data_IF_630672734065
#
_entry.id   IF_630672734065
#
_cell.length_a   1.000
_cell.length_b   1.000
_cell.length_c   1.000
_cell.angle_alpha   90.00
_cell.angle_beta   90.00
_cell.angle_gamma   90.00
#
_symmetry.space_group_name_H-M   'P 1'
#
loop_
_entity.id
_entity.type
_entity.pdbx_description
1 polymer ?
#
# COMPACT_ATOMS: atom_id res chain seq x y z
N UNK A 1 -66.90 40.45 -59.41
CA UNK A 1 -66.34 40.38 -60.76
C UNK A 1 -65.22 39.18 -59.81
N UNK A 2 -64.42 38.71 -60.78
CA UNK A 2 -64.19 37.42 -60.39
C UNK A 2 -62.85 37.61 -60.45
N UNK A 3 -61.60 37.21 -59.13
CA UNK A 3 -60.50 36.76 -59.13
C UNK A 3 -60.07 35.47 -58.79
N UNK A 4 -59.43 34.96 -59.54
CA UNK A 4 -58.94 33.52 -59.56
C UNK A 4 -57.49 33.69 -58.62
N UNK A 5 -57.75 32.80 -57.88
CA UNK A 5 -56.49 32.78 -56.79
C UNK A 5 -55.72 31.35 -57.15
N UNK A 6 -54.70 31.78 -57.60
CA UNK A 6 -53.61 30.76 -58.13
C UNK A 6 -53.02 30.40 -57.22
N UNK A 7 -53.27 28.65 -56.74
CA UNK A 7 -52.93 28.20 -55.42
C UNK A 7 -51.69 27.47 -55.90
N UNK A 8 -50.29 28.26 -55.43
CA UNK A 8 -48.73 27.61 -55.87
C UNK A 8 -48.54 26.96 -54.96
N UNK A 9 -48.78 25.27 -54.97
CA UNK A 9 -48.12 24.41 -53.80
C UNK A 9 -46.76 24.29 -53.77
N UNK A 10 -46.42 25.53 -52.43
CA UNK A 10 -44.66 24.78 -52.37
C UNK A 10 -44.91 23.84 -51.70
N UNK A 11 -44.19 22.52 -52.45
CA UNK A 11 -43.72 21.19 -51.39
C UNK A 11 -42.67 21.73 -50.76
N UNK A 12 -42.61 22.14 -49.38
CA UNK A 12 -41.21 22.31 -48.65
C UNK A 12 -40.96 20.50 -48.67
N UNK A 13 -39.99 20.10 -49.75
CA UNK A 13 -39.08 19.00 -48.86
C UNK A 13 -38.69 19.57 -47.70
N UNK A 14 -38.66 18.97 -46.62
CA UNK A 14 -38.08 18.95 -44.84
C UNK A 14 -37.00 18.37 -45.18
N UNK A 15 -35.86 18.41 -45.99
CA UNK A 15 -34.80 17.58 -45.44
C UNK A 15 -34.30 17.78 -44.58
N UNK A 16 -34.73 16.72 -43.26
CA UNK A 16 -34.04 16.19 -41.90
C UNK A 16 -32.28 15.56 -42.31
N UNK A 17 -32.02 16.91 -42.20
CA UNK A 17 -30.43 16.82 -42.08
C UNK A 17 -30.34 16.59 -40.82
N UNK A 18 -30.48 15.49 -40.51
CA UNK A 18 -29.82 14.63 -39.42
C UNK A 18 -28.50 14.97 -39.47
N UNK A 19 -27.75 16.06 -38.95
CA UNK A 19 -26.49 16.30 -38.34
C UNK A 19 -26.26 15.74 -36.90
N UNK A 20 -25.59 14.43 -37.63
CA UNK A 20 -25.14 13.72 -36.49
C UNK A 20 -24.11 14.57 -36.00
N UNK A 21 -24.21 15.25 -34.86
CA UNK A 21 -23.26 15.80 -33.85
C UNK A 21 -22.29 15.14 -33.48
N UNK A 22 -21.14 14.40 -34.39
CA UNK A 22 -20.29 13.95 -33.74
C UNK A 22 -19.48 15.17 -33.28
N UNK A 23 -19.42 15.29 -31.83
CA UNK A 23 -19.21 16.42 -31.04
C UNK A 23 -17.06 16.28 -31.30
N UNK A 24 -16.73 16.37 -32.63
CA UNK A 24 -15.16 16.49 -32.15
C UNK A 24 -14.67 17.70 -30.80
N UNK A 25 -14.04 16.60 -30.42
CA UNK A 25 -13.52 17.28 -28.95
C UNK A 25 -12.60 18.59 -29.79
N UNK A 26 -13.00 19.75 -29.00
CA UNK A 26 -11.37 20.73 -29.45
C UNK A 26 -10.76 20.46 -28.99
N UNK A 27 -9.78 20.31 -29.71
CA UNK A 27 -8.24 20.86 -28.49
C UNK A 27 -8.09 20.99 -27.76
N UNK A 28 -8.62 22.53 -26.79
CA UNK A 28 -8.91 22.90 -25.48
C UNK A 28 -9.08 21.36 -24.70
N UNK A 29 -10.85 20.72 -25.18
CA UNK A 29 -10.94 19.86 -24.52
C UNK A 29 -10.19 18.62 -23.85
N UNK A 30 -9.26 18.21 -25.28
CA UNK A 30 -8.31 17.30 -24.95
C UNK A 30 -7.37 18.15 -24.05
N UNK A 31 -6.63 18.82 -24.26
CA UNK A 31 -5.61 19.26 -23.57
C UNK A 31 -6.04 19.30 -21.55
N UNK A 32 -7.43 19.90 -21.81
CA UNK A 32 -7.93 19.69 -20.19
C UNK A 32 -8.29 18.40 -19.58
N UNK A 33 -8.45 17.65 -20.71
CA UNK A 33 -9.04 16.23 -20.71
C UNK A 33 -7.38 14.84 -19.85
N UNK A 34 -6.63 15.89 -20.79
CA UNK A 34 -4.84 14.77 -20.67
C UNK A 34 -4.03 15.99 -19.62
N UNK A 35 -4.33 17.13 -18.86
CA UNK A 35 -3.75 17.21 -17.81
C UNK A 35 -4.73 16.68 -16.47
N UNK A 36 -6.29 16.80 -16.34
CA UNK A 36 -6.65 16.37 -15.55
C UNK A 36 -6.13 14.14 -15.60
N UNK A 37 -6.32 14.10 -16.53
CA UNK A 37 -5.85 12.27 -16.23
C UNK A 37 -4.12 12.32 -15.78
N UNK A 38 -3.42 13.43 -16.26
CA UNK A 38 -1.82 13.58 -15.11
C UNK A 38 -2.38 13.74 -13.69
N UNK A 39 -3.04 14.57 -13.23
CA UNK A 39 -3.58 15.32 -12.40
C UNK A 39 -3.66 14.21 -11.53
N UNK A 40 -5.27 13.02 -11.92
CA UNK A 40 -5.45 12.10 -11.01
C UNK A 40 -4.09 11.27 -10.88
N UNK A 41 -3.37 10.78 -12.14
CA UNK A 41 -2.30 10.14 -11.88
C UNK A 41 -1.23 10.31 -11.21
N UNK A 42 -1.15 11.32 -10.85
CA UNK A 42 0.06 11.82 -9.14
C UNK A 42 -0.54 11.95 -8.61
N UNK A 43 -2.06 11.94 -8.18
CA UNK A 43 -2.31 11.74 -7.07
C UNK A 43 -2.35 10.39 -6.33
N UNK A 44 -2.36 9.26 -7.32
CA UNK A 44 -2.13 8.18 -7.15
C UNK A 44 -1.43 7.71 -7.05
N UNK A 45 0.01 7.94 -7.55
CA UNK A 45 1.41 7.70 -7.79
C UNK A 45 1.73 8.34 -6.27
N UNK A 46 1.12 9.46 -5.33
CA UNK A 46 1.46 10.23 -4.22
C UNK A 46 0.91 9.07 -2.62
N UNK A 47 -0.39 8.69 -3.28
CA UNK A 47 -0.69 7.96 -2.52
C UNK A 47 -0.68 6.74 -2.36
N UNK A 48 0.51 6.06 -3.34
CA UNK A 48 0.99 4.70 -3.70
C UNK A 48 2.23 4.75 -2.88
N UNK A 49 2.89 5.90 -2.90
CA UNK A 49 3.82 6.15 -2.11
C UNK A 49 4.13 5.84 -0.56
N UNK A 50 3.12 7.06 -0.43
CA UNK A 50 2.10 6.70 1.27
C UNK A 50 1.94 5.91 1.47
N UNK A 51 1.43 4.69 0.43
CA UNK A 51 0.91 3.18 1.20
C UNK A 51 -0.65 3.30 1.47
N UNK A 52 -1.07 4.51 1.05
CA UNK A 52 -2.84 4.36 1.11
C UNK A 52 -3.29 3.80 -0.19
N UNK A 53 -3.21 2.43 -0.04
CA UNK A 53 -3.19 1.71 -1.96
C UNK A 53 -4.91 1.97 -1.97
N UNK A 54 -5.92 2.55 -1.21
CA UNK A 54 -7.09 2.27 -1.14
C UNK A 54 -7.23 3.91 -2.22
N UNK A 55 -6.77 5.15 -1.60
CA UNK A 55 -7.16 6.48 -1.94
C UNK A 55 -6.08 6.04 -3.57
N UNK A 56 -4.90 5.49 -3.64
CA UNK A 56 -3.82 5.29 -4.60
C UNK A 56 -5.15 4.35 -6.17
N UNK A 57 -5.90 3.48 -5.75
CA UNK A 57 -7.24 3.02 -6.61
C UNK A 57 -8.05 3.44 -6.74
N UNK A 58 -8.71 4.82 -5.98
CA UNK A 58 -9.58 5.58 -6.18
C UNK A 58 -9.34 6.06 -7.52
N UNK A 59 -8.13 7.14 -7.05
CA UNK A 59 -7.53 8.03 -8.19
C UNK A 59 -7.26 7.18 -9.45
N UNK A 60 -6.56 5.88 -9.66
CA UNK A 60 -6.27 5.66 -10.82
C UNK A 60 -7.45 5.27 -11.48
N UNK A 61 -8.60 5.00 -10.84
CA UNK A 61 -10.01 4.13 -11.31
C UNK A 61 -10.34 5.74 -12.30
N UNK A 62 -10.23 7.02 -12.00
CA UNK A 62 -10.50 7.95 -11.68
C UNK A 62 -9.85 8.28 -13.02
N UNK A 63 -8.11 8.19 -13.37
CA UNK A 63 -7.18 8.92 -14.16
C UNK A 63 -7.80 7.49 -15.45
N UNK A 64 -7.98 6.47 -15.32
CA UNK A 64 -8.25 5.48 -16.65
C UNK A 64 -9.67 5.37 -17.03
N UNK A 65 -10.60 6.18 -16.50
CA UNK A 65 -11.57 6.82 -16.92
C UNK A 65 -11.94 7.51 -17.69
N UNK A 66 -10.79 8.72 -17.63
CA UNK A 66 -10.64 9.43 -18.58
C UNK A 66 -9.98 9.03 -19.97
N UNK A 67 -9.11 8.22 -19.14
CA UNK A 67 -8.14 7.75 -20.65
C UNK A 67 -7.66 6.32 -20.03
N UNK A 68 -8.25 5.48 -20.98
CA UNK A 68 -8.24 4.11 -20.47
C UNK A 68 -7.33 3.52 -21.37
N UNK A 69 -6.24 4.18 -22.62
CA UNK A 69 -5.07 3.70 -22.50
C UNK A 69 -3.66 4.44 -22.26
N UNK A 70 -4.20 5.56 -20.69
CA UNK A 70 -2.78 6.33 -20.30
C UNK A 70 -1.76 5.34 -19.78
N UNK A 71 -0.62 5.30 -20.31
CA UNK A 71 0.69 4.17 -19.85
C UNK A 71 1.12 3.95 -18.32
N UNK A 72 1.18 5.54 -17.95
CA UNK A 72 1.78 4.96 -16.87
C UNK A 72 0.52 5.00 -15.28
N UNK A 73 -0.70 5.04 -15.75
CA UNK A 73 -1.34 4.94 -14.94
C UNK A 73 -1.99 3.44 -14.58
N UNK A 74 -2.29 2.39 -16.30
CA UNK A 74 -1.72 1.30 -16.34
C UNK A 74 -0.75 0.37 -15.51
N UNK A 75 0.97 1.23 -16.08
CA UNK A 75 1.64 0.72 -14.99
C UNK A 75 1.38 0.84 -13.53
N UNK A 76 0.97 1.79 -13.37
CA UNK A 76 1.02 1.65 -11.72
C UNK A 76 -0.29 1.14 -11.36
N UNK A 77 -1.24 0.25 -11.96
CA UNK A 77 -1.93 -0.16 -11.50
C UNK A 77 -1.61 -1.86 -11.20
N UNK A 78 -0.93 -2.35 -12.48
CA UNK A 78 -0.25 -3.21 -12.41
C UNK A 78 1.04 -3.63 -11.14
N UNK A 79 1.73 -2.83 -10.71
CA UNK A 79 2.53 -2.85 -9.94
C UNK A 79 1.90 -2.74 -8.66
N UNK A 80 0.38 -1.86 -8.49
CA UNK A 80 -0.31 -1.84 -7.12
C UNK A 80 -0.41 -3.84 -7.01
N UNK A 81 -0.64 -4.22 -8.42
CA UNK A 81 -1.67 -5.44 -7.85
C UNK A 81 -0.65 -6.11 -7.50
N UNK A 82 0.57 -6.34 -8.13
CA UNK A 82 2.00 -7.10 -7.20
C UNK A 82 2.42 -6.53 -6.32
N UNK A 83 2.62 -5.17 -5.70
CA UNK A 83 3.54 -5.02 -4.57
C UNK A 83 2.62 -4.17 -3.36
N UNK A 84 1.19 -4.09 -3.96
CA UNK A 84 0.25 -3.36 -2.50
C UNK A 84 0.87 -3.84 -1.16
N UNK A 85 0.72 -5.27 -0.68
CA UNK A 85 0.81 -5.40 0.41
C UNK A 85 2.21 -5.00 0.64
N UNK A 86 3.14 -5.06 0.18
CA UNK A 86 4.77 -4.61 0.53
C UNK A 86 4.62 -3.70 0.49
N UNK A 87 4.35 -2.54 -0.14
CA UNK A 87 4.13 -0.95 -0.27
C UNK A 87 3.67 -0.62 1.10
N UNK A 88 2.19 -1.22 1.61
CA UNK A 88 1.69 -1.26 2.84
C UNK A 88 2.79 -1.69 4.49
N UNK A 89 3.37 -2.48 4.19
CA UNK A 89 4.37 -3.65 4.91
C UNK A 89 5.21 -1.98 5.41
N UNK A 90 6.44 -1.80 4.25
CA UNK A 90 6.89 -1.11 4.23
C UNK A 90 6.59 0.66 4.79
N UNK A 91 5.69 0.86 5.12
CA UNK A 91 5.17 2.47 5.46
C UNK A 91 4.54 1.90 6.40
N UNK A 92 3.80 0.62 7.01
CA UNK A 92 4.09 0.18 8.59
C UNK A 92 5.42 0.83 9.33
N UNK A 93 6.48 -0.30 9.03
CA UNK A 93 7.36 -0.57 9.54
C UNK A 93 8.36 1.15 9.80
N UNK A 94 8.22 1.64 8.71
CA UNK A 94 8.88 3.04 8.72
C UNK A 94 8.11 4.02 9.87
N UNK A 95 6.34 4.06 9.90
CA UNK A 95 5.87 4.70 10.68
C UNK A 95 6.35 4.04 12.51
N UNK A 96 6.37 3.00 12.48
CA UNK A 96 6.72 2.32 13.74
C UNK A 96 8.03 2.86 13.90
N UNK A 97 9.07 2.71 13.08
CA UNK A 97 10.60 2.88 13.50
C UNK A 97 10.84 4.39 13.35
N UNK A 98 9.77 5.09 12.82
CA UNK A 98 10.54 6.82 13.30
C UNK A 98 9.57 6.92 14.52
N UNK A 99 9.29 6.46 15.57
CA UNK A 99 8.44 6.93 16.76
C UNK A 99 9.48 7.11 17.44
N UNK A 100 9.63 8.20 18.20
CA UNK A 100 10.69 8.22 19.53
C UNK A 100 10.17 8.08 20.73
N UNK A 101 11.87 7.17 21.53
CA UNK A 101 11.30 6.97 22.48
C UNK A 101 12.13 7.63 23.35
N UNK A 102 11.59 8.54 24.21
CA UNK A 102 12.23 9.23 24.77
C UNK A 102 13.46 8.42 26.41
N UNK A 103 12.91 7.52 26.86
CA UNK A 103 13.97 6.37 28.07
C UNK A 103 12.98 5.21 27.81
N UNK A 104 14.01 4.19 27.52
CA UNK A 104 13.49 2.48 27.70
C UNK A 104 15.05 2.01 28.78
N UNK A 105 14.45 1.76 29.95
CA UNK A 105 15.16 1.12 31.24
C UNK A 105 14.87 -0.01 31.57
N UNK A 106 14.99 -1.40 31.05
CA UNK A 106 15.19 -2.45 31.33
C UNK A 106 15.87 -2.93 32.24
N UNK A 107 15.63 -3.70 33.28
CA UNK A 107 16.80 -4.62 34.04
C UNK A 107 16.39 -5.66 34.00
N UNK A 108 17.18 -7.04 33.55
CA UNK A 108 16.58 -8.06 33.95
C UNK A 108 15.28 -8.69 33.37
N UNK A 109 14.49 -7.93 32.64
CA UNK A 109 13.35 -7.86 31.79
C UNK A 109 13.15 -9.35 31.70
N UNK A 110 11.76 -10.47 31.39
CA UNK A 110 11.88 -11.51 30.30
C UNK A 110 11.31 -10.30 28.71
N UNK A 111 11.60 -11.31 27.51
CA UNK A 111 11.25 -10.78 26.31
C UNK A 111 10.04 -10.49 26.31
N UNK A 112 9.10 -11.10 26.43
CA UNK A 112 7.46 -10.58 26.87
C UNK A 112 7.32 -9.32 27.28
N UNK A 113 8.11 -9.11 28.58
CA UNK A 113 7.54 -7.87 29.07
C UNK A 113 8.31 -6.78 28.43
N UNK A 114 10.02 -6.55 27.95
CA UNK A 114 10.08 -5.96 26.99
C UNK A 114 9.85 -5.49 25.76
N UNK A 115 9.20 -6.69 25.40
CA UNK A 115 8.75 -6.21 23.86
C UNK A 115 7.19 -5.29 24.59
N UNK A 116 6.57 -5.77 25.33
CA UNK A 116 5.09 -5.48 25.97
C UNK A 116 5.59 -3.71 26.65
N UNK A 117 6.57 -3.17 26.96
CA UNK A 117 7.06 -2.01 27.56
C UNK A 117 7.61 -1.37 26.09
N UNK A 118 7.85 -1.96 25.27
CA UNK A 118 7.92 -0.86 24.09
C UNK A 118 6.37 -1.21 23.35
N UNK A 119 6.05 -1.79 23.31
CA UNK A 119 4.30 -1.60 22.37
C UNK A 119 3.93 -0.15 23.31
N UNK A 120 3.49 -0.33 24.76
CA UNK A 120 3.21 0.77 25.11
C UNK A 120 3.89 2.00 25.20
N UNK A 121 4.83 2.39 24.87
CA UNK A 121 5.71 3.51 24.77
C UNK A 121 5.31 3.87 23.10
N UNK A 122 5.38 3.02 22.51
CA UNK A 122 5.46 3.66 21.17
C UNK A 122 4.00 4.08 20.97
N UNK A 123 3.20 3.30 21.23
CA UNK A 123 1.77 3.67 21.67
C UNK A 123 1.13 5.17 22.39
N UNK A 124 1.91 5.23 23.59
CA UNK A 124 2.04 6.58 24.24
C UNK A 124 2.66 7.70 23.43
N UNK A 125 3.75 7.50 22.84
CA UNK A 125 4.69 8.31 22.16
C UNK A 125 3.83 8.94 20.68
N UNK A 126 3.24 7.93 20.37
CA UNK A 126 2.52 8.10 18.44
C UNK A 126 1.34 8.43 19.05
N UNK A 127 0.82 9.22 20.57
CA UNK A 127 -0.69 9.52 20.95
C UNK A 127 -1.47 8.31 20.33
N UNK A 128 -1.66 7.07 20.32
CA UNK A 128 -2.55 5.95 19.51
C UNK A 128 -2.32 5.80 18.44
N UNK A 129 -1.72 7.12 17.66
CA UNK A 129 -1.76 6.39 16.07
C UNK A 129 -0.95 5.57 15.04
N UNK A 130 0.06 5.09 16.26
CA UNK A 130 0.74 3.83 16.21
C UNK A 130 0.22 2.51 17.53
N UNK A 131 -0.66 1.77 17.02
CA UNK A 131 -0.82 0.64 17.99
C UNK A 131 -0.03 -0.91 17.63
N UNK A 132 1.08 -0.81 18.00
CA UNK A 132 2.11 -2.18 17.90
C UNK A 132 1.21 -3.55 17.89
N UNK A 133 1.15 -4.31 17.43
CA UNK A 133 0.55 -5.81 17.77
C UNK A 133 1.69 -6.93 17.56
N UNK A 134 2.44 -7.15 18.81
CA UNK A 134 3.38 -7.80 18.86
C UNK A 134 3.09 -9.64 18.90
N UNK A 135 3.75 -10.63 18.20
CA UNK A 135 3.16 -11.99 18.65
C UNK A 135 4.46 -12.52 18.76
N UNK A 136 4.31 -13.42 19.72
CA UNK A 136 5.72 -14.41 19.65
C UNK A 136 5.27 -15.54 19.67
N UNK A 137 6.59 -16.13 18.73
CA UNK A 137 6.07 -17.24 18.26
C UNK A 137 7.10 -18.16 18.18
N UNK A 138 6.91 -18.74 20.02
CA UNK A 138 8.68 -19.72 19.67
C UNK A 138 7.72 -20.94 20.96
N UNK A 139 7.80 -21.82 19.69
CA UNK A 139 7.31 -23.47 20.05
C UNK A 139 7.99 -23.80 20.84
N UNK A 140 9.61 -23.86 21.52
CA UNK A 140 10.18 -24.64 22.02
C UNK A 140 10.48 -23.89 23.06
N UNK A 141 10.09 -22.57 23.81
CA UNK A 141 10.35 -21.68 24.42
C UNK A 141 11.23 -21.33 24.92
N UNK A 142 12.22 -21.15 23.92
CA UNK A 142 13.70 -20.74 23.39
C UNK A 142 14.10 -18.94 24.00
N UNK A 143 13.20 -18.22 24.29
CA UNK A 143 12.78 -17.38 24.93
C UNK A 143 12.28 -16.69 25.66
N UNK A 144 11.72 -17.67 26.95
CA UNK A 144 11.38 -17.67 28.06
C UNK A 144 12.35 -17.46 28.97
N UNK A 145 13.46 -18.07 29.02
CA UNK A 145 14.62 -18.20 29.80
C UNK A 145 15.58 -16.98 29.60
N UNK A 146 15.39 -16.04 28.53
CA UNK A 146 16.43 -15.05 28.09
C UNK A 146 15.65 -13.95 28.72
N UNK A 147 17.03 -13.35 29.55
CA UNK A 147 16.39 -12.18 30.60
C UNK A 147 17.33 -10.86 29.55
N UNK A 148 17.21 -9.52 29.57
CA UNK A 148 16.87 -8.57 28.94
C UNK A 148 17.40 -7.38 29.86
N UNK A 149 18.72 -6.86 29.69
CA UNK A 149 19.03 -5.37 29.97
C UNK A 149 19.57 -4.31 29.56
N UNK A 150 18.98 -3.29 29.16
CA UNK A 150 19.10 -2.35 27.84
C UNK A 150 18.38 -1.15 28.96
N UNK A 151 19.14 0.23 28.59
CA UNK A 151 18.92 1.40 28.82
C UNK A 151 19.10 2.39 27.48
N UNK A 152 18.32 2.79 27.20
CA UNK A 152 18.15 3.88 25.85
C UNK A 152 17.51 5.03 26.00
N UNK A 153 18.00 6.28 25.48
CA UNK A 153 17.26 7.60 25.92
C UNK A 153 17.61 8.20 24.32
N UNK A 154 16.39 8.48 23.94
CA UNK A 154 15.89 9.32 22.94
C UNK A 154 16.58 8.64 21.35
N UNK A 155 15.77 7.24 21.05
CA UNK A 155 16.21 6.13 20.35
C UNK A 155 14.79 5.96 19.27
N UNK A 156 14.83 5.92 18.25
CA UNK A 156 13.92 5.56 17.16
C UNK A 156 13.49 4.04 18.18
N UNK A 157 12.12 3.83 17.50
CA UNK A 157 11.23 2.78 18.40
C UNK A 157 11.75 1.03 17.70
N UNK A 158 12.06 1.64 16.08
CA UNK A 158 12.79 0.47 15.17
C UNK A 158 14.27 -0.18 15.96
N UNK A 159 15.09 1.11 16.12
CA UNK A 159 16.67 0.33 16.98
C UNK A 159 16.40 -0.06 18.39
N UNK A 160 15.13 0.37 19.04
CA UNK A 160 15.33 -0.31 20.43
C UNK A 160 15.04 -1.89 20.03
N UNK A 161 13.95 -1.75 19.22
CA UNK A 161 13.17 -3.32 18.66
C UNK A 161 13.97 -4.52 18.03
N UNK A 162 15.48 -3.55 17.67
CA UNK A 162 16.23 -4.42 16.59
C UNK A 162 17.61 -4.74 18.13
N UNK A 163 17.80 -4.00 19.05
CA UNK A 163 18.43 -4.54 20.25
C UNK A 163 17.78 -5.06 20.63
N UNK A 164 16.76 -5.23 21.16
CA UNK A 164 15.39 -6.07 21.86
C UNK A 164 16.29 -7.54 21.20
N UNK A 165 15.44 -7.37 20.05
CA UNK A 165 15.65 -8.61 19.15
C UNK A 165 17.17 -9.59 19.29
N UNK A 166 18.25 -8.70 18.89
CA UNK A 166 19.55 -8.93 18.83
C UNK A 166 19.97 -9.36 20.84
N UNK A 167 19.60 -9.30 21.53
CA UNK A 167 19.94 -9.67 22.93
C UNK A 167 19.16 -10.80 23.21
N UNK A 168 17.82 -10.84 22.65
CA UNK A 168 17.31 -12.01 22.54
C UNK A 168 17.52 -13.41 21.70
N UNK A 169 18.41 -12.80 20.47
CA UNK A 169 18.16 -13.94 19.43
C UNK A 169 17.35 -13.94 18.73
N UNK A 170 16.13 -13.53 18.76
CA UNK A 170 15.26 -13.63 18.24
C UNK A 170 15.46 -12.51 16.73
N UNK A 171 14.30 -12.49 16.02
CA UNK A 171 14.00 -12.02 14.55
C UNK A 171 12.99 -11.60 14.62
N UNK A 172 12.20 -10.34 13.57
CA UNK A 172 10.81 -9.63 14.07
C UNK A 172 10.38 -9.75 12.01
N UNK A 173 9.27 -10.32 11.99
CA UNK A 173 9.00 -10.12 10.70
C UNK A 173 7.36 -9.48 10.87
N UNK A 174 7.31 -8.16 10.30
CA UNK A 174 6.27 -7.32 9.70
C UNK A 174 5.84 -7.85 9.03
N UNK A 175 4.34 -8.17 9.81
CA UNK A 175 3.21 -8.53 8.59
C UNK A 175 2.24 -7.36 8.57
N UNK A 176 0.69 -7.82 7.81
CA UNK A 176 -0.38 -6.64 7.35
C UNK A 176 -0.88 -5.86 8.81
N UNK A 177 -1.14 -6.64 9.80
CA UNK A 177 -1.59 -6.15 11.55
C UNK A 177 -0.94 -6.41 12.32
N UNK A 178 0.60 -7.81 12.52
CA UNK A 178 1.07 -8.01 13.77
C UNK A 178 2.27 -8.24 13.14
N UNK A 179 3.34 -7.90 14.37
CA UNK A 179 4.67 -7.99 14.07
C UNK A 179 5.11 -9.35 14.53
N UNK A 180 5.86 -10.42 13.82
CA UNK A 180 5.88 -11.81 14.12
C UNK A 180 7.13 -11.62 14.84
N UNK A 181 7.33 -12.12 16.18
CA UNK A 181 8.62 -12.38 16.91
C UNK A 181 9.24 -13.95 17.04
N UNK A 182 9.88 -14.38 16.53
CA UNK A 182 10.62 -15.63 16.33
C UNK A 182 11.92 -15.58 16.82
N UNK A 183 12.76 -16.62 17.51
CA UNK A 183 14.06 -17.13 18.13
C UNK A 183 15.04 -17.42 16.71
N UNK A 184 15.63 -17.06 16.36
CA UNK A 184 16.63 -16.95 15.59
C UNK A 184 16.78 -18.47 15.36
N UNK A 185 17.18 -19.18 13.97
CA UNK A 185 17.27 -20.46 13.47
C UNK A 185 16.18 -21.68 14.33
N UNK A 186 14.85 -21.17 14.18
CA UNK A 186 13.28 -21.55 14.12
C UNK A 186 12.99 -21.26 12.62
N UNK A 187 13.48 -20.62 11.69
CA UNK A 187 13.25 -21.08 10.69
C UNK A 187 12.73 -22.17 10.12
N UNK A 188 11.61 -22.53 9.83
CA UNK A 188 10.77 -23.19 8.77
C UNK A 188 10.46 -23.10 7.25
N UNK A 189 11.95 -22.39 7.00
CA UNK A 189 12.13 -22.17 5.73
C UNK A 189 11.79 -23.75 5.11
N UNK A 190 11.10 -24.32 4.77
CA UNK A 190 11.05 -25.51 3.91
C UNK A 190 11.59 -24.79 2.88
N UNK A 191 12.82 -25.68 3.17
CA UNK A 191 13.31 -25.42 1.18
C UNK A 191 12.52 -26.14 0.23
N UNK A 192 12.64 -25.39 -1.06
CA UNK A 192 12.07 -26.25 -1.67
C UNK A 192 12.97 -27.53 -2.11
N UNK A 193 12.18 -28.76 -2.09
CA UNK A 193 12.81 -29.76 -2.27
C UNK A 193 12.99 -29.64 -3.90
N UNK A 194 14.39 -29.50 -3.96
CA UNK A 194 15.25 -30.16 -5.65
C UNK A 194 15.01 -31.44 -5.82
N UNK A 195 13.74 -31.69 -6.70
CA UNK A 195 13.20 -33.12 -6.96
C UNK A 195 14.73 -33.42 -7.87
N UNK A 196 15.20 -35.13 -7.28
CA UNK A 196 16.42 -35.45 -7.82
C UNK A 196 15.73 -35.83 -9.38
N UNK A 197 16.35 -35.89 -9.99
CA UNK A 197 16.21 -36.46 -11.27
C UNK A 197 16.19 -38.15 -11.17
N UNK A 198 14.86 -38.50 -11.50
CA UNK A 198 15.06 -40.51 -11.47
C UNK A 198 16.35 -40.57 -12.53
N UNK A 199 17.11 -41.41 -12.32
CA UNK A 199 18.02 -42.13 -13.44
C UNK A 199 17.09 -42.95 -13.76
N UNK A 200 16.72 -43.02 -15.43
CA UNK A 200 16.30 -43.93 -15.61
C UNK A 200 17.49 -44.93 -15.91
N UNK A 201 17.30 -46.07 -15.19
CA UNK A 201 18.24 -47.48 -15.69
C UNK A 201 17.84 -47.86 -17.15
N UNK A 202 18.53 -48.00 -18.02
CA UNK A 202 18.55 -49.12 -19.20
C UNK A 202 18.16 -50.43 -19.06
#
# INVERSE_FOLDING_TARGET
>A
MKSIITLMKWSSCLLLTTTTLTAQETIQERQQRAQQVELFYNMAARAYEDGDIKAAREALKSALSLNRSHAHSIALARRMQTSGNQTLLAKRKRIFNNVMIPLIDLNEASVKDAIKVLAINVETQSKGKVIPNFIIQDKYNKLDDVKITIKLKNVPAGDVLDHLLRSAGASASFGKYTTIIRPRGSTGAKKPSVRKPEKEEE
#
